data_IF_815320263167
#
_entry.id   IF_815320263167
#
_cell.length_a   1.000
_cell.length_b   1.000
_cell.length_c   1.000
_cell.angle_alpha   90.00
_cell.angle_beta   90.00
_cell.angle_gamma   90.00
#
_symmetry.space_group_name_H-M   'P 1'
#
loop_
_entity.id
_entity.type
_entity.pdbx_description
1 polymer ?
#
# COMPACT_ATOMS: atom_id res chain seq x y z
N UNK A 1 8.08 9.89 -2.83
CA UNK A 1 7.88 8.68 -2.17
C UNK A 1 8.69 7.30 -2.17
N UNK A 2 9.04 7.01 -2.89
CA UNK A 2 10.19 5.97 -3.29
C UNK A 2 10.90 6.06 -1.60
N UNK A 3 11.91 6.36 -1.53
CA UNK A 3 13.12 6.60 -0.48
C UNK A 3 12.50 6.37 0.73
N UNK A 4 10.99 7.01 1.10
CA UNK A 4 10.87 6.73 2.08
C UNK A 4 9.75 5.17 2.51
N UNK A 5 9.78 4.52 1.47
CA UNK A 5 8.85 3.34 1.51
C UNK A 5 10.00 2.42 1.61
N UNK A 6 11.26 2.54 0.69
CA UNK A 6 12.61 1.86 0.68
C UNK A 6 13.00 1.44 2.87
N UNK A 7 13.21 2.43 2.78
CA UNK A 7 13.81 2.54 4.56
C UNK A 7 12.82 2.04 5.47
N UNK A 8 11.51 2.19 5.30
CA UNK A 8 10.71 0.95 5.69
C UNK A 8 10.16 -0.40 5.42
N UNK A 9 10.79 -0.96 4.51
CA UNK A 9 10.87 -2.29 3.93
C UNK A 9 9.30 -2.32 3.59
N UNK A 10 8.36 -1.19 2.39
CA UNK A 10 7.41 -0.94 2.14
C UNK A 10 6.96 -1.06 0.58
N UNK A 11 8.50 -0.81 -0.11
CA UNK A 11 8.11 -0.81 -1.74
C UNK A 11 7.59 -2.35 -2.23
N UNK A 12 8.02 -3.49 -1.45
CA UNK A 12 7.31 -4.62 -2.30
C UNK A 12 5.76 -4.70 -2.34
N UNK A 13 5.33 -3.74 -1.78
CA UNK A 13 3.49 -3.80 -1.79
C UNK A 13 3.19 -3.26 -2.80
N UNK A 14 4.15 -1.89 -3.90
CA UNK A 14 3.97 -0.92 -4.72
C UNK A 14 4.68 -1.89 -6.04
N UNK A 15 5.61 -2.47 -5.86
CA UNK A 15 6.49 -3.13 -7.41
C UNK A 15 5.88 -4.42 -7.23
N UNK A 16 5.06 -4.93 -6.08
CA UNK A 16 4.12 -6.07 -6.40
C UNK A 16 5.01 -7.55 -6.14
N UNK A 17 6.35 -7.38 -5.53
CA UNK A 17 7.58 -8.50 -5.30
C UNK A 17 6.58 -9.43 -3.82
N UNK A 18 5.99 -8.48 -3.35
CA UNK A 18 5.03 -9.04 -2.23
C UNK A 18 3.56 -9.05 -2.19
N UNK A 19 3.07 -10.26 -3.20
CA UNK A 19 1.98 -11.19 -3.69
C UNK A 19 0.89 -10.73 -2.47
N UNK A 20 -0.62 -10.50 -2.69
CA UNK A 20 -1.21 -10.37 -1.69
C UNK A 20 -1.42 -11.72 -1.26
N UNK A 21 -1.42 -12.39 -0.29
CA UNK A 21 -1.62 -13.80 0.46
C UNK A 21 -3.46 -14.42 -0.13
N UNK A 22 -3.95 -15.08 0.13
CA UNK A 22 -5.16 -15.44 0.05
C UNK A 22 -5.83 -15.36 1.39
N UNK A 23 -6.87 -14.77 1.13
CA UNK A 23 -7.68 -14.49 2.69
C UNK A 23 -7.45 -15.70 3.73
N UNK A 24 -7.19 -16.90 3.69
CA UNK A 24 -7.24 -18.18 4.54
C UNK A 24 -5.93 -18.02 5.41
N UNK A 25 -4.82 -17.64 4.52
CA UNK A 25 -3.56 -17.09 4.63
C UNK A 25 -3.38 -16.21 6.46
N UNK A 26 -2.83 -17.12 7.49
CA UNK A 26 -2.34 -15.96 8.25
C UNK A 26 -2.00 -14.93 8.48
N UNK A 27 -0.96 -14.90 7.43
CA UNK A 27 -0.41 -13.46 7.08
C UNK A 27 -1.16 -12.58 6.28
N UNK A 28 -2.42 -12.66 5.94
CA UNK A 28 -3.24 -12.38 5.59
C UNK A 28 -3.52 -10.44 6.12
N UNK A 29 -3.78 -10.54 7.23
CA UNK A 29 -4.06 -9.45 8.41
C UNK A 29 -2.65 -8.81 8.27
N UNK A 30 -1.52 -9.28 8.79
CA UNK A 30 -0.69 -8.39 8.45
C UNK A 30 -0.13 -8.00 6.69
N UNK A 31 -0.31 -8.41 5.89
CA UNK A 31 -0.57 -8.00 4.47
C UNK A 31 -0.99 -6.78 4.43
N UNK A 32 -2.41 -6.76 5.06
CA UNK A 32 -3.63 -6.10 5.09
C UNK A 32 -3.38 -4.55 5.37
N UNK A 33 -2.77 -5.09 6.64
CA UNK A 33 -2.25 -3.83 7.36
C UNK A 33 -1.63 -2.75 6.93
N UNK A 34 0.28 -3.66 6.84
CA UNK A 34 0.62 -3.31 5.82
C UNK A 34 0.41 -2.33 4.62
N UNK A 35 -0.08 -3.08 3.45
CA UNK A 35 -0.75 -2.28 2.86
C UNK A 35 -1.67 -1.12 2.95
N UNK A 36 -2.65 -1.06 3.67
CA UNK A 36 -3.14 0.03 4.42
C UNK A 36 -2.46 1.58 5.01
N UNK A 37 -1.11 1.37 5.14
CA UNK A 37 -0.43 2.09 6.13
C UNK A 37 0.31 2.70 4.59
N UNK A 38 0.71 2.08 3.48
CA UNK A 38 1.42 2.60 2.56
C UNK A 38 0.18 3.33 1.45
N UNK A 39 -1.39 3.15 1.60
CA UNK A 39 -2.20 3.52 0.87
C UNK A 39 -2.56 4.81 1.41
N UNK A 40 -2.30 4.73 2.92
CA UNK A 40 -2.57 6.27 3.57
C UNK A 40 -1.27 7.37 3.45
N UNK A 41 -0.06 6.89 3.47
CA UNK A 41 0.91 7.63 2.97
C UNK A 41 1.08 7.97 1.93
N UNK A 42 0.27 7.23 0.71
CA UNK A 42 -0.08 7.91 -0.44
C UNK A 42 -0.81 9.13 -0.85
N UNK A 43 -2.39 8.81 -0.03
CA UNK A 43 -3.33 9.56 0.00
C UNK A 43 -2.73 10.93 0.95
N UNK A 44 -1.72 11.12 1.15
CA UNK A 44 -0.74 12.09 2.10
C UNK A 44 0.30 12.64 1.48
N UNK A 45 0.46 11.88 0.81
CA UNK A 45 1.77 12.19 -0.78
C UNK A 45 0.85 13.37 -1.85
N UNK A 46 -0.22 12.87 -2.25
CA UNK A 46 -0.96 13.32 -3.16
C UNK A 46 -1.53 14.69 -3.02
N UNK A 47 -1.95 15.48 -4.26
CA UNK A 47 -2.73 16.46 -4.29
C UNK A 47 -4.25 15.76 -4.21
N UNK A 48 -5.59 16.96 -3.73
CA UNK A 48 -6.44 16.65 -3.56
C UNK A 48 -7.19 16.59 -4.91
N UNK A 49 -6.76 16.83 -5.68
CA UNK A 49 -7.58 16.27 -7.28
C UNK A 49 -6.93 15.09 -7.46
N UNK A 50 -5.75 14.06 -7.03
CA UNK A 50 -5.50 12.76 -7.18
C UNK A 50 -5.97 11.99 -6.64
N UNK A 51 -6.86 12.31 -5.06
CA UNK A 51 -6.89 11.85 -4.46
C UNK A 51 -8.78 11.05 -4.76
N UNK A 52 -8.96 12.29 -5.05
CA UNK A 52 -10.50 11.62 -5.50
C UNK A 52 -10.87 10.69 -6.69
N UNK A 53 -9.67 10.59 -7.52
CA UNK A 53 -9.44 9.15 -8.34
C UNK A 53 -8.84 8.10 -7.70
N UNK A 54 -8.29 7.69 -6.38
CA UNK A 54 -7.60 7.00 -5.93
C UNK A 54 -7.86 6.21 -4.78
N UNK A 55 -9.67 7.55 -4.36
CA UNK A 55 -10.15 6.94 -2.65
C UNK A 55 -10.90 6.07 -2.52
N UNK A 56 -10.95 4.70 -3.33
CA UNK A 56 -11.45 3.77 -3.20
C UNK A 56 -10.22 2.41 -3.92
N UNK A 57 -9.19 2.89 -3.57
CA UNK A 57 -7.89 1.23 -4.27
C UNK A 57 -8.00 0.99 -3.01
N UNK A 58 -8.28 -0.84 -2.95
CA UNK A 58 -7.74 -1.55 -2.61
C UNK A 58 -5.95 -2.13 -2.28
N UNK A 59 -5.85 -1.85 -2.91
CA UNK A 59 -4.04 -2.16 -3.29
C UNK A 59 -3.65 -0.78 -3.65
N UNK A 60 -2.28 -0.78 -2.94
CA UNK A 60 -1.23 0.05 -3.47
C UNK A 60 -0.48 0.07 -4.36
N UNK A 61 -0.61 -1.12 -5.62
CA UNK A 61 -0.29 -1.41 -6.66
C UNK A 61 -1.18 -0.90 -7.94
#
# INVERSE_FOLDING_TARGET
MHVALSVKNKLAFIDGTLPKPAATDSTFAAWNRGNNVVISWLYNSVSKDIITSILFATTAK
#
